data_IF_032385494338
#
_entry.id   IF_032385494338
#
_cell.length_a   1.000
_cell.length_b   1.000
_cell.length_c   1.000
_cell.angle_alpha   90.00
_cell.angle_beta   90.00
_cell.angle_gamma   90.00
#
_symmetry.space_group_name_H-M   'P 1'
#
loop_
_entity.id
_entity.type
_entity.pdbx_description
1 polymer ?
#
# COMPACT_ATOMS: atom_id res chain seq x y z
N UNK A 1 -1.86 6.68 8.66
CA UNK A 1 -1.96 5.89 7.56
C UNK A 1 -3.61 6.70 7.23
N UNK A 2 -4.04 6.99 5.90
CA UNK A 2 -5.39 7.13 5.33
C UNK A 2 -5.70 6.25 4.33
N UNK A 3 -6.96 5.79 5.19
CA UNK A 3 -7.54 4.96 4.20
C UNK A 3 -8.82 5.91 3.00
N UNK A 4 -8.42 5.80 1.64
CA UNK A 4 -9.12 6.40 0.81
C UNK A 4 -10.17 5.75 0.06
N UNK A 5 -11.45 6.70 0.15
CA UNK A 5 -12.56 5.53 -1.28
C UNK A 5 -11.34 5.21 -2.22
N UNK A 6 -11.96 4.43 -3.05
CA UNK A 6 -11.39 4.29 -4.37
C UNK A 6 -12.56 5.25 -5.20
N UNK A 7 -12.30 6.26 -6.02
CA UNK A 7 -13.10 6.87 -6.96
C UNK A 7 -13.85 5.88 -8.27
N UNK A 8 -13.31 5.10 -8.67
CA UNK A 8 -13.62 4.10 -9.31
C UNK A 8 -14.88 3.12 -8.70
N UNK A 9 -15.33 2.92 -7.73
CA UNK A 9 -15.31 1.78 -6.52
C UNK A 9 -15.70 1.98 -5.16
N UNK A 10 -16.60 2.47 -5.10
CA UNK A 10 -17.10 3.20 -4.07
C UNK A 10 -17.11 1.97 -2.55
N UNK A 11 -17.66 0.57 -2.90
CA UNK A 11 -17.42 0.21 -1.84
C UNK A 11 -15.58 -0.83 -1.33
N UNK A 12 -14.98 -0.07 -1.78
CA UNK A 12 -13.66 0.13 -1.54
C UNK A 12 -12.91 0.96 -0.97
N UNK A 13 -11.65 0.66 0.01
CA UNK A 13 -11.21 1.88 0.42
C UNK A 13 -9.36 0.85 -0.68
N UNK A 14 -8.58 2.47 -0.77
CA UNK A 14 -7.27 1.80 -0.88
C UNK A 14 -6.07 2.61 0.26
N UNK A 15 -4.85 2.01 0.15
CA UNK A 15 -3.56 2.71 0.56
C UNK A 15 -2.36 2.30 -0.39
N UNK A 16 -1.86 3.69 -0.76
CA UNK A 16 -0.36 3.33 -1.18
C UNK A 16 0.16 2.43 0.10
N UNK A 17 1.43 1.59 -1.14
CA UNK A 17 2.02 1.05 -0.11
C UNK A 17 3.16 1.74 0.11
N UNK A 18 4.23 0.86 1.26
CA UNK A 18 5.81 1.75 1.34
C UNK A 18 6.42 0.60 2.24
N UNK A 19 7.33 0.64 1.88
CA UNK A 19 8.53 0.11 2.50
C UNK A 19 9.96 0.51 3.17
N UNK A 20 9.48 0.27 4.27
CA UNK A 20 10.69 0.67 5.28
C UNK A 20 11.89 0.41 5.31
N UNK A 21 12.92 1.49 5.37
CA UNK A 21 13.92 1.08 5.61
C UNK A 21 15.26 1.38 6.58
N UNK A 22 16.34 1.47 6.63
CA UNK A 22 17.14 2.21 6.88
C UNK A 22 18.06 2.84 6.54
N UNK A 23 18.39 4.42 6.43
CA UNK A 23 19.24 4.18 5.91
C UNK A 23 20.47 5.51 6.94
N UNK A 24 22.16 4.79 7.61
CA UNK A 24 22.41 4.99 8.17
C UNK A 24 21.35 4.56 10.05
N UNK A 25 21.69 5.28 10.57
CA UNK A 25 20.61 5.92 12.08
C UNK A 25 19.44 6.04 11.63
N UNK A 26 18.90 6.53 10.52
CA UNK A 26 17.37 7.19 10.61
C UNK A 26 16.35 5.85 9.47
N UNK A 27 15.34 6.00 10.28
CA UNK A 27 14.17 5.03 9.33
C UNK A 27 14.04 5.86 8.84
N UNK A 28 13.58 5.48 7.13
CA UNK A 28 12.42 5.80 6.28
C UNK A 28 11.40 5.42 5.65
N UNK A 29 11.08 5.60 4.62
CA UNK A 29 10.22 4.79 3.69
C UNK A 29 9.87 5.02 2.79
N UNK A 30 9.80 4.21 1.76
CA UNK A 30 10.12 4.67 0.16
C UNK A 30 8.47 3.74 -0.57
N UNK A 31 8.26 4.29 -1.38
CA UNK A 31 6.60 3.80 -1.78
C UNK A 31 7.22 2.85 -3.01
N UNK A 32 6.82 1.64 -3.19
CA UNK A 32 6.62 0.57 -4.04
C UNK A 32 5.85 0.65 -5.49
N UNK A 33 7.00 0.70 -6.43
CA UNK A 33 6.30 0.78 -8.09
C UNK A 33 5.92 -0.69 -8.50
N UNK A 34 7.10 -1.54 -8.21
CA UNK A 34 6.90 -2.66 -8.64
C UNK A 34 6.80 -3.92 -7.93
N UNK A 35 6.12 -4.89 -7.95
CA UNK A 35 5.45 -6.41 -7.71
C UNK A 35 6.50 -6.91 -6.95
N UNK A 36 6.96 -7.26 -7.83
CA UNK A 36 8.94 -8.25 -7.76
C UNK A 36 9.05 -7.68 -6.28
N UNK A 37 9.04 -6.39 -5.55
CA UNK A 37 9.52 -5.85 -4.49
C UNK A 37 7.98 -6.70 -2.84
N UNK A 38 6.94 -6.77 -3.27
CA UNK A 38 5.80 -7.39 -2.43
C UNK A 38 6.48 -9.25 -1.70
N UNK A 39 5.79 -9.18 -0.79
CA UNK A 39 5.91 -10.41 -0.40
C UNK A 39 5.25 -11.00 -0.64
N UNK A 40 5.00 -12.64 -1.21
CA UNK A 40 4.43 -14.01 -1.42
C UNK A 40 2.76 -13.54 -0.42
N UNK A 41 3.34 -13.27 0.82
CA UNK A 41 1.57 -13.36 1.90
C UNK A 41 1.16 -11.73 1.58
N UNK A 42 2.00 -10.60 1.21
CA UNK A 42 1.06 -9.47 0.65
C UNK A 42 0.74 -9.74 -0.11
N UNK A 43 1.15 -10.41 -1.45
CA UNK A 43 0.19 -10.42 -3.16
C UNK A 43 -1.22 -11.95 -2.81
N UNK A 44 -0.44 -12.43 -2.02
CA UNK A 44 -1.84 -13.63 -1.22
C UNK A 44 -2.85 -12.82 -0.61
N UNK A 45 -2.60 -11.95 0.29
CA UNK A 45 -3.90 -11.43 1.25
C UNK A 45 -4.56 -9.98 0.55
N UNK A 46 -3.99 -9.08 0.25
CA UNK A 46 -4.38 -8.16 -0.96
C UNK A 46 -4.40 -8.02 -2.05
N UNK A 47 -5.58 -7.37 -2.71
CA UNK A 47 -5.55 -6.95 -4.61
C UNK A 47 -5.01 -5.75 -4.32
N UNK A 48 -3.93 -5.96 -4.92
CA UNK A 48 -2.64 -4.96 -5.46
C UNK A 48 -2.91 -4.19 -6.45
N UNK A 49 -3.26 -3.07 -6.89
CA UNK A 49 -3.30 -1.92 -7.86
C UNK A 49 -2.67 -1.17 -8.00
N UNK A 50 -2.16 -0.50 -9.27
CA UNK A 50 -1.91 0.93 -9.65
C UNK A 50 -2.56 1.75 -8.81
N UNK A 51 -1.98 2.84 -8.14
CA UNK A 51 -2.59 4.48 -8.09
C UNK A 51 -3.72 4.98 -8.78
N UNK A 52 -3.32 4.82 -10.17
CA UNK A 52 -4.20 5.38 -11.18
C UNK A 52 -5.29 4.90 -11.79
N UNK A 53 -5.47 3.24 -10.99
CA UNK A 53 -6.38 2.55 -11.07
C UNK A 53 -7.52 2.71 -10.07
N UNK A 54 -7.32 3.09 -8.79
CA UNK A 54 -7.74 3.30 -8.27
C UNK A 54 -8.48 4.54 -7.98
N UNK A 55 -7.85 5.92 -8.69
CA UNK A 55 -8.09 7.45 -8.90
C UNK A 55 -7.79 7.91 -9.93
N UNK A 56 -8.76 8.51 -10.14
CA UNK A 56 -8.86 9.67 -11.77
C UNK A 56 -7.94 10.71 -11.77
N UNK A 57 -7.40 11.45 -10.72
CA UNK A 57 -6.76 12.34 -11.04
C UNK A 57 -5.26 12.05 -9.58
N UNK A 58 -4.35 11.17 -9.81
CA UNK A 58 -3.48 10.89 -9.76
C UNK A 58 -2.24 11.74 -9.08
N UNK A 59 -2.00 12.07 -8.02
CA UNK A 59 -0.83 13.07 -7.88
C UNK A 59 0.05 12.76 -8.16
N UNK A 60 1.12 13.76 -8.66
CA UNK A 60 2.49 13.04 -9.43
C UNK A 60 3.41 12.14 -8.27
N UNK A 61 3.24 12.11 -7.07
CA UNK A 61 3.98 11.33 -5.97
C UNK A 61 3.69 10.25 -5.86
N UNK A 62 3.13 9.81 -6.54
CA UNK A 62 2.10 8.33 -6.12
C UNK A 62 1.33 7.74 -7.60
N UNK A 63 1.93 8.58 -9.02
CA UNK A 63 2.21 7.93 -10.58
C UNK A 63 2.99 6.74 -10.47
N UNK A 64 2.59 5.67 -11.42
CA UNK A 64 3.12 4.83 -11.15
C UNK A 64 3.24 3.95 -9.47
N UNK A 65 3.03 4.25 -8.32
CA UNK A 65 2.58 3.38 -7.43
C UNK A 65 1.86 2.99 -6.97
N UNK A 66 2.11 1.50 -6.01
CA UNK A 66 1.22 0.40 -6.14
C UNK A 66 0.56 0.70 -4.73
N UNK A 67 -0.67 0.10 -4.96
CA UNK A 67 -1.69 0.52 -3.68
C UNK A 67 -2.72 -1.11 -3.13
N UNK A 68 -2.58 -1.16 -1.50
CA UNK A 68 -3.22 -2.27 -1.79
C UNK A 68 -4.76 -1.52 -1.56
N UNK A 69 -5.75 -2.48 -2.06
CA UNK A 69 -6.92 -2.58 -2.22
C UNK A 69 -7.88 -3.14 -1.18
N UNK A 70 -9.16 -2.68 -0.06
CA UNK A 70 -9.48 -3.43 0.46
C UNK A 70 -10.75 -2.99 1.11
N UNK A 71 -11.83 -4.08 0.57
CA UNK A 71 -13.11 -3.85 1.09
C UNK A 71 -13.51 -3.07 2.15
N UNK A 72 -15.02 -2.08 1.96
CA UNK A 72 -15.23 -1.55 2.81
C UNK A 72 -15.32 -2.33 4.30
N UNK A 73 -16.21 -3.55 4.14
CA UNK A 73 -16.75 -4.37 5.47
C UNK A 73 -15.30 -5.35 5.33
N UNK A 74 -14.64 -5.62 4.99
CA UNK A 74 -13.20 -6.47 5.02
C UNK A 74 -12.46 -5.18 6.50
N UNK A 75 -12.76 -4.68 7.61
CA UNK A 75 -12.08 -4.17 8.60
C UNK A 75 -10.75 -4.99 8.67
N UNK A 76 -10.95 -6.46 9.00
CA UNK A 76 -9.66 -7.39 9.42
C UNK A 76 -7.98 -7.29 8.49
N UNK A 77 -8.76 -7.14 7.22
CA UNK A 77 -7.49 -7.01 5.89
C UNK A 77 -7.41 -5.12 6.50
N UNK A 78 -8.38 -4.23 6.87
CA UNK A 78 -7.81 -3.34 6.55
C UNK A 78 -6.76 -2.81 7.91
N UNK A 79 -6.89 -3.43 8.95
CA UNK A 79 -6.40 -3.43 10.36
C UNK A 79 -5.03 -4.13 10.14
N UNK A 80 -4.87 -5.26 9.36
CA UNK A 80 -3.78 -5.61 8.99
C UNK A 80 -3.00 -5.09 8.08
N UNK A 81 -3.30 -4.56 6.80
CA UNK A 81 -2.70 -3.07 6.30
C UNK A 81 -2.01 -2.42 7.20
N UNK A 82 -2.70 -1.74 7.61
CA UNK A 82 -2.21 -0.92 9.07
C UNK A 82 -0.87 -1.48 9.72
N UNK A 83 -1.19 -2.59 10.27
CA UNK A 83 0.28 -3.32 11.23
C UNK A 83 1.36 -3.47 10.38
N UNK A 84 0.94 -3.82 8.76
CA UNK A 84 2.22 -4.28 8.32
C UNK A 84 3.03 -2.70 7.74
N UNK A 85 2.15 -1.36 7.88
CA UNK A 85 2.95 -0.45 7.46
C UNK A 85 3.81 0.01 8.57
N UNK A 86 3.14 -0.48 9.62
CA UNK A 86 4.33 0.00 10.92
C UNK A 86 5.02 -0.34 11.17
N UNK A 87 5.02 -2.44 11.10
CA UNK A 87 5.84 -3.84 10.98
C UNK A 87 6.62 -3.97 10.46
N UNK A 88 6.77 -3.37 9.39
CA UNK A 88 7.09 -3.88 7.50
C UNK A 88 8.60 -3.23 7.31
N UNK A 89 8.92 -2.42 8.16
CA UNK A 89 10.69 -1.70 8.02
C UNK A 89 11.97 -2.94 7.74
N UNK A 90 11.49 -4.05 8.23
CA UNK A 90 12.72 -5.01 8.61
C UNK A 90 12.86 -6.23 7.67
N UNK A 91 12.33 -5.75 6.52
CA UNK A 91 12.69 -7.06 5.30
C UNK A 91 13.11 -6.25 3.98
N UNK A 92 13.79 -4.82 4.23
CA UNK A 92 14.60 -4.57 3.20
C UNK A 92 16.01 -5.67 2.79
N UNK A 93 16.68 -6.30 2.57
CA UNK A 93 18.04 -7.08 2.09
C UNK A 93 18.57 -5.32 2.17
#
# INVERSE_FOLDING_TARGET
MIFQLTENDESSYYVPFGIGYTDGERFRTRRISDQSELSSEIKSNFKIEEYQQVRSNPSKQLNNKLVCVCKKDDYKKMAFAFILQRIYPVLGK
#
